data_IF_135968279730
#
_entry.id   IF_135968279730
#
_cell.length_a   1.000
_cell.length_b   1.000
_cell.length_c   1.000
_cell.angle_alpha   90.00
_cell.angle_beta   90.00
_cell.angle_gamma   90.00
#
_symmetry.space_group_name_H-M   'P 1'
#
loop_
_entity.id
_entity.type
_entity.pdbx_description
1 polymer ?
#
# COMPACT_ATOMS: atom_id res chain seq x y z
N UNK A 1 -19.19 16.49 22.65
CA UNK A 1 -18.69 15.12 21.66
C UNK A 1 -17.27 15.18 21.85
N UNK A 2 -16.22 14.40 22.87
CA UNK A 2 -15.03 14.61 22.52
C UNK A 2 -14.80 13.37 21.72
N UNK A 3 -14.56 14.09 20.28
CA UNK A 3 -14.36 13.14 18.90
C UNK A 3 -12.74 12.76 19.21
N UNK A 4 -12.19 11.64 19.29
CA UNK A 4 -10.89 11.33 19.16
C UNK A 4 -10.11 11.25 17.92
N UNK A 5 -9.12 11.87 17.89
CA UNK A 5 -8.63 12.33 16.39
C UNK A 5 -7.99 10.85 16.24
N UNK A 6 -7.91 10.80 14.54
CA UNK A 6 -7.18 9.95 13.53
C UNK A 6 -6.10 10.24 13.29
N UNK A 7 -5.06 9.71 13.45
CA UNK A 7 -3.89 9.71 12.68
C UNK A 7 -3.24 9.16 11.60
N UNK A 8 -3.75 9.06 10.66
CA UNK A 8 -3.22 7.81 9.51
C UNK A 8 -2.22 8.46 8.66
N UNK A 9 -1.17 7.78 9.11
CA UNK A 9 0.25 7.49 8.37
C UNK A 9 0.24 6.99 6.95
N UNK A 10 1.40 7.33 5.76
CA UNK A 10 1.01 6.81 4.76
C UNK A 10 2.58 6.39 4.49
N UNK A 11 2.70 5.49 3.94
CA UNK A 11 3.79 5.12 2.59
C UNK A 11 5.15 5.05 3.83
N UNK A 12 5.99 3.85 3.13
CA UNK A 12 7.17 3.34 3.32
C UNK A 12 8.07 4.37 4.34
N UNK A 13 8.23 5.52 3.48
CA UNK A 13 9.50 6.80 4.83
C UNK A 13 9.04 6.81 6.15
N UNK A 14 7.60 6.46 6.43
CA UNK A 14 7.16 6.75 8.00
C UNK A 14 7.00 5.88 8.85
N UNK A 15 7.50 4.48 9.07
CA UNK A 15 7.60 3.13 8.98
C UNK A 15 8.15 3.51 10.85
N UNK A 16 8.62 4.22 11.09
CA UNK A 16 9.32 4.02 12.50
C UNK A 16 8.94 5.42 13.32
N UNK A 17 7.88 6.51 12.00
CA UNK A 17 7.57 7.64 13.06
C UNK A 17 6.57 6.94 13.86
N UNK A 18 5.54 5.77 13.49
CA UNK A 18 4.35 5.32 14.08
C UNK A 18 4.70 5.24 15.56
N UNK A 19 5.87 4.24 16.17
CA UNK A 19 6.61 4.43 17.38
C UNK A 19 6.47 5.53 17.95
N UNK A 20 7.43 6.73 17.44
CA UNK A 20 7.98 7.89 18.04
C UNK A 20 6.40 8.76 18.46
N UNK A 21 5.09 8.46 17.25
CA UNK A 21 3.81 9.19 17.79
C UNK A 21 3.18 8.31 18.43
N UNK A 22 3.42 7.20 18.91
CA UNK A 22 2.63 6.39 20.09
C UNK A 22 3.12 6.68 21.28
N UNK A 23 4.34 6.49 21.02
CA UNK A 23 5.21 7.27 22.76
C UNK A 23 4.54 8.63 23.14
N UNK A 24 4.76 9.82 22.43
CA UNK A 24 4.71 10.90 22.74
C UNK A 24 3.15 10.81 23.26
N UNK A 25 2.04 10.09 22.29
CA UNK A 25 0.59 9.92 22.68
C UNK A 25 0.34 9.30 24.50
N UNK A 26 1.03 8.28 24.62
CA UNK A 26 1.22 7.38 26.04
C UNK A 26 2.05 8.84 26.89
N UNK A 27 2.85 9.72 26.48
CA UNK A 27 3.32 10.08 28.05
C UNK A 27 2.89 11.00 27.59
N UNK A 28 2.27 12.01 26.86
CA UNK A 28 1.32 13.43 27.35
C UNK A 28 -0.18 13.02 27.68
N UNK A 29 -0.81 11.33 27.97
CA UNK A 29 -1.66 11.01 28.38
C UNK A 29 -2.98 11.11 27.06
N UNK A 30 -2.58 11.65 25.55
CA UNK A 30 -3.57 12.16 24.61
C UNK A 30 -4.44 10.78 24.09
N UNK A 31 -5.27 10.80 23.86
CA UNK A 31 -6.31 10.43 23.44
C UNK A 31 -6.31 10.31 21.74
N UNK A 32 -5.64 9.22 20.81
CA UNK A 32 -5.72 8.93 19.22
C UNK A 32 -5.85 7.77 18.84
N UNK A 33 -6.68 7.55 17.72
CA UNK A 33 -5.95 6.18 17.01
C UNK A 33 -5.31 6.68 16.26
N UNK A 34 -4.13 5.74 15.82
CA UNK A 34 -2.90 5.39 14.51
C UNK A 34 -4.14 4.46 13.71
N UNK A 35 -3.26 4.51 12.47
CA UNK A 35 -3.57 3.88 10.95
C UNK A 35 -2.44 4.02 10.37
N UNK A 36 -2.04 2.79 9.96
CA UNK A 36 -0.65 2.98 8.53
C UNK A 36 -1.26 2.16 7.89
N UNK A 37 -1.08 3.30 6.33
CA UNK A 37 -1.08 2.29 4.44
C UNK A 37 -0.65 2.33 4.25
N UNK A 38 -0.16 1.25 3.74
CA UNK A 38 1.26 0.57 2.42
C UNK A 38 0.94 1.03 1.10
N UNK A 39 1.51 1.99 0.37
CA UNK A 39 1.23 2.19 -0.93
C UNK A 39 1.62 1.25 -1.72
N UNK A 40 2.98 0.50 -1.61
CA UNK A 40 3.55 -0.81 -1.91
C UNK A 40 3.50 -1.56 -1.69
N UNK A 41 3.30 -2.88 -2.63
CA UNK A 41 3.50 -4.09 -2.04
C UNK A 41 4.56 -4.72 -1.25
N UNK A 42 3.66 -5.54 0.06
CA UNK A 42 4.32 -6.20 0.90
C UNK A 42 5.31 -6.95 0.55
N UNK A 43 6.05 -7.25 1.01
CA UNK A 43 7.33 -8.70 0.71
C UNK A 43 6.70 -9.80 1.26
N UNK A 44 7.07 -10.78 1.09
CA UNK A 44 6.92 -12.38 1.27
C UNK A 44 7.87 -12.04 2.51
N UNK A 45 7.62 -13.21 3.55
CA UNK A 45 8.56 -13.59 4.72
C UNK A 45 9.96 -14.04 4.01
N UNK A 46 10.48 -14.90 2.99
CA UNK A 46 11.50 -14.96 2.57
C UNK A 46 12.47 -14.03 2.70
N UNK A 47 11.89 -12.43 1.65
CA UNK A 47 12.33 -11.34 1.15
C UNK A 47 12.79 -10.55 2.84
N UNK A 48 11.63 -10.70 3.53
CA UNK A 48 11.61 -9.40 4.44
C UNK A 48 12.53 -9.46 4.88
N UNK A 49 12.76 -10.78 5.79
CA UNK A 49 14.08 -11.45 6.52
C UNK A 49 15.15 -11.04 5.79
N UNK A 50 15.44 -10.85 4.89
CA UNK A 50 16.61 -10.03 4.38
C UNK A 50 17.56 -9.10 4.93
N UNK A 51 16.45 -8.18 5.26
CA UNK A 51 16.18 -6.72 5.88
C UNK A 51 17.01 -6.39 7.09
N UNK A 52 18.48 -5.93 7.13
CA UNK A 52 18.80 -5.65 8.53
C UNK A 52 17.93 -5.51 9.43
N UNK A 53 16.96 -4.38 9.23
CA UNK A 53 16.17 -3.76 10.19
C UNK A 53 14.67 -4.13 10.23
N UNK A 54 14.25 -5.39 9.77
CA UNK A 54 13.06 -5.74 9.88
C UNK A 54 11.86 -5.92 10.39
N UNK A 55 12.95 -5.89 12.14
CA UNK A 55 12.38 -5.94 13.37
C UNK A 55 11.84 -4.04 13.74
N UNK A 56 12.40 -3.41 13.78
CA UNK A 56 11.99 -2.05 13.46
C UNK A 56 10.84 -1.30 12.73
N UNK A 57 11.05 -2.25 11.56
CA UNK A 57 9.93 -1.62 10.69
C UNK A 57 8.88 -2.32 11.12
N UNK A 58 8.80 -4.15 11.17
CA UNK A 58 7.63 -4.67 11.87
C UNK A 58 7.01 -4.02 13.11
N UNK A 59 7.72 -3.72 14.23
CA UNK A 59 7.31 -2.54 15.53
C UNK A 59 6.92 -1.61 14.67
N UNK A 60 7.30 -0.96 13.83
CA UNK A 60 6.70 0.82 13.76
C UNK A 60 5.47 0.37 12.95
N UNK A 61 4.95 -0.64 12.58
CA UNK A 61 3.68 -0.73 11.49
C UNK A 61 3.02 -1.16 12.43
N UNK A 62 3.36 -2.25 13.74
CA UNK A 62 2.46 -2.68 14.50
C UNK A 62 2.01 -1.73 15.89
N UNK A 63 2.93 -0.32 16.29
CA UNK A 63 2.74 0.25 16.77
C UNK A 63 1.15 1.11 16.47
N UNK A 64 0.87 0.94 15.54
CA UNK A 64 -0.60 1.48 14.97
C UNK A 64 -1.79 0.76 15.66
N UNK A 65 -3.08 0.74 15.46
CA UNK A 65 -4.09 0.43 15.95
C UNK A 65 -4.41 -0.47 14.32
N UNK A 66 -4.43 0.08 13.48
CA UNK A 66 -4.85 -0.43 12.11
C UNK A 66 -3.74 -0.21 11.15
N UNK A 67 -3.52 -1.73 10.33
CA UNK A 67 -2.34 -1.42 9.07
C UNK A 67 -3.70 -1.55 8.35
N UNK A 68 -3.39 -0.86 7.05
CA UNK A 68 -4.00 -1.01 5.68
C UNK A 68 -2.77 -1.43 4.59
N UNK A 69 -3.26 -2.49 3.60
CA UNK A 69 -2.79 -2.59 2.28
C UNK A 69 -3.65 -2.62 1.13
N UNK A 70 -3.02 -2.81 -0.03
CA UNK A 70 -3.86 -2.74 -1.27
C UNK A 70 -4.75 -3.97 -1.69
N UNK A 71 -4.16 -5.13 -1.59
CA UNK A 71 -4.93 -6.54 -1.44
C UNK A 71 -4.60 -7.74 0.14
N UNK A 72 -5.05 -8.51 -0.17
CA UNK A 72 -5.31 -9.86 0.84
C UNK A 72 -4.08 -10.16 0.80
N UNK A 73 -3.27 -10.63 0.32
CA UNK A 73 -1.95 -11.67 -0.21
C UNK A 73 -1.28 -10.60 0.81
N UNK A 74 -0.91 -8.93 1.02
CA UNK A 74 0.09 -8.16 1.87
C UNK A 74 -0.44 -8.27 3.15
N UNK A 75 -1.68 -7.90 3.35
CA UNK A 75 -1.72 -8.53 4.24
C UNK A 75 -1.58 -9.87 5.12
N UNK A 76 -1.92 -11.13 4.57
CA UNK A 76 -1.52 -12.49 4.81
C UNK A 76 0.49 -12.17 5.25
N UNK A 77 0.69 -11.82 3.95
CA UNK A 77 2.36 -11.57 4.32
C UNK A 77 2.83 -10.87 5.46
N UNK A 78 2.38 -9.34 5.38
CA UNK A 78 2.54 -9.20 6.94
C UNK A 78 1.90 -9.60 8.51
N UNK A 79 1.00 -10.35 8.40
CA UNK A 79 0.69 -11.57 9.76
C UNK A 79 1.87 -12.28 9.66
N UNK A 80 2.27 -12.87 8.88
CA UNK A 80 3.24 -13.94 8.42
C UNK A 80 4.74 -13.49 9.23
N UNK A 81 4.86 -12.39 8.92
CA UNK A 81 6.17 -11.65 8.75
C UNK A 81 6.14 -11.46 10.63
N UNK A 82 5.06 -11.07 11.15
CA UNK A 82 4.93 -10.40 12.78
C UNK A 82 5.02 -11.96 13.42
N UNK A 83 4.23 -12.97 12.63
CA UNK A 83 4.11 -13.83 13.86
C UNK A 83 5.98 -14.38 13.92
N UNK A 84 6.58 -14.74 12.45
CA UNK A 84 8.02 -15.49 12.43
C UNK A 84 8.91 -14.61 13.32
N UNK A 85 8.96 -12.99 13.17
CA UNK A 85 10.12 -12.41 13.32
C UNK A 85 10.09 -12.35 15.06
N UNK A 86 8.36 -11.30 15.27
CA UNK A 86 8.22 -11.00 16.29
C UNK A 86 7.77 -11.79 17.37
N UNK A 87 7.20 -13.32 16.89
CA UNK A 87 6.36 -14.07 17.92
C UNK A 87 5.26 -13.60 18.24
N UNK A 88 4.71 -12.44 17.59
CA UNK A 88 3.35 -12.23 17.67
C UNK A 88 2.48 -13.50 17.56
N UNK A 89 0.71 -13.66 18.59
CA UNK A 89 0.07 -14.04 18.55
C UNK A 89 -0.88 -13.62 17.36
N UNK A 90 -1.26 -14.36 15.93
CA UNK A 90 -2.46 -13.58 15.34
C UNK A 90 -3.25 -14.49 14.94
N UNK A 91 -4.27 -13.88 13.88
CA UNK A 91 -5.65 -14.93 13.60
C UNK A 91 -5.45 -14.38 12.15
N UNK A 92 -5.07 -15.60 11.71
CA UNK A 92 -5.36 -15.17 9.39
C UNK A 92 -6.56 -14.81 9.48
N UNK A 93 -7.79 -15.38 10.15
CA UNK A 93 -9.27 -15.15 9.73
C UNK A 93 -9.70 -14.49 9.43
N UNK A 94 -9.71 -13.63 11.15
CA UNK A 94 -9.77 -11.96 11.10
C UNK A 94 -8.81 -11.25 11.09
N UNK A 95 -7.05 -11.44 10.39
CA UNK A 95 -6.75 -10.64 10.12
C UNK A 95 -6.44 -9.66 11.36
N UNK A 96 -5.81 -10.26 12.03
CA UNK A 96 -5.78 -9.61 13.46
C UNK A 96 -3.94 -9.64 14.15
N UNK A 97 -3.24 -9.03 14.47
CA UNK A 97 -1.98 -9.26 15.31
C UNK A 97 -2.20 -8.82 16.55
N UNK A 98 -1.72 -9.56 17.61
CA UNK A 98 -1.87 -9.37 19.13
C UNK A 98 -0.08 -9.14 19.42
N UNK A 99 0.01 -7.91 19.73
CA UNK A 99 1.38 -7.64 20.29
C UNK A 99 1.01 -7.02 21.61
N UNK A 100 2.27 -7.63 23.02
CA UNK A 100 1.95 -6.85 24.19
C UNK A 100 0.67 -6.70 24.57
N UNK A 101 -0.27 -7.39 25.14
CA UNK A 101 -1.38 -7.07 24.64
C UNK A 101 -2.84 -6.37 23.94
N UNK A 102 -2.09 -5.88 23.15
CA UNK A 102 -2.64 -4.92 22.09
C UNK A 102 -3.12 -5.95 20.74
N UNK A 103 -4.44 -5.35 20.45
CA UNK A 103 -4.55 -5.99 18.88
C UNK A 103 -5.08 -4.84 17.90
N UNK A 104 -3.85 -5.50 16.79
CA UNK A 104 -3.71 -4.51 15.52
C UNK A 104 -4.68 -4.97 14.27
N UNK A 105 -5.28 -4.48 14.09
CA UNK A 105 -6.32 -4.67 12.86
C UNK A 105 -5.46 -4.62 11.74
N UNK A 106 -5.55 -6.03 11.08
CA UNK A 106 -5.07 -5.66 9.57
C UNK A 106 -6.11 -5.56 8.27
N UNK A 107 -5.88 -4.84 7.17
CA UNK A 107 -7.10 -4.71 6.19
C UNK A 107 -7.04 -4.39 4.84
N UNK A 108 -7.10 -5.07 3.95
CA UNK A 108 -7.29 -4.74 2.69
C UNK A 108 -7.90 -3.85 2.06
N UNK A 109 -7.53 -2.77 1.47
CA UNK A 109 -8.49 -1.50 1.09
C UNK A 109 -7.93 -1.00 -0.26
N UNK A 110 -8.57 -1.51 -1.35
CA UNK A 110 -7.98 -1.45 -2.86
C UNK A 110 -8.34 0.23 -2.56
N UNK A 111 -6.87 0.78 -3.33
CA UNK A 111 -7.37 2.49 -3.97
C UNK A 111 -7.91 2.40 -5.19
N UNK A 112 -8.98 2.85 -5.37
CA UNK A 112 -9.12 3.27 -7.00
C UNK A 112 -9.00 5.00 -7.38
N UNK A 113 -9.34 4.68 -8.39
CA UNK A 113 -9.52 6.37 -9.14
C UNK A 113 -10.84 7.14 -9.31
N UNK A 114 -10.59 8.17 -8.83
CA UNK A 114 -12.06 8.97 -8.71
C UNK A 114 -12.81 8.80 -10.90
N UNK A 115 -13.39 7.94 -10.90
CA UNK A 115 -14.11 7.68 -12.62
C UNK A 115 -14.37 8.75 -12.63
N UNK A 116 -15.41 9.39 -12.15
CA UNK A 116 -16.17 10.58 -13.03
C UNK A 116 -15.73 11.64 -13.25
N UNK A 117 -14.54 12.17 -12.34
CA UNK A 117 -13.68 13.55 -12.70
C UNK A 117 -12.74 12.96 -13.76
N UNK A 118 -12.18 11.64 -13.94
CA UNK A 118 -11.21 11.59 -15.31
C UNK A 118 -12.42 11.55 -16.76
N UNK A 119 -13.68 10.86 -16.23
CA UNK A 119 -14.26 11.35 -17.40
C UNK A 119 -15.04 12.69 -17.89
N UNK A 120 -15.14 13.33 -17.26
CA UNK A 120 -15.10 14.72 -17.22
C UNK A 120 -13.85 15.53 -17.80
N UNK A 121 -13.00 15.57 -17.47
CA UNK A 121 -11.38 15.69 -18.11
C UNK A 121 -10.98 15.31 -19.22
N UNK A 122 -11.19 14.17 -19.60
CA UNK A 122 -11.07 13.64 -20.88
C UNK A 122 -12.11 14.34 -21.76
N UNK A 123 -13.07 14.37 -21.45
CA UNK A 123 -14.24 15.04 -22.81
C UNK A 123 -14.23 16.82 -22.77
N UNK A 124 -13.57 17.19 -21.78
CA UNK A 124 -13.14 18.58 -21.98
C UNK A 124 -12.07 19.22 -22.49
N UNK A 125 -10.91 18.21 -22.62
CA UNK A 125 -9.46 18.46 -22.90
C UNK A 125 -9.79 18.45 -24.72
N UNK A 126 -9.38 19.62 -25.01
CA UNK A 126 -8.80 19.53 -26.86
C UNK A 126 -7.92 18.55 -27.48
N UNK A 127 -8.13 18.25 -28.19
CA UNK A 127 -7.22 16.97 -28.99
C UNK A 127 -6.36 17.21 -29.59
N UNK A 128 -5.21 17.08 -28.52
CA UNK A 128 -3.60 17.93 -29.25
C UNK A 128 -2.88 17.09 -30.04
N UNK A 129 -3.14 15.68 -30.10
CA UNK A 129 -2.53 15.23 -31.25
C UNK A 129 -3.11 14.84 -32.32
N UNK A 130 -2.42 15.66 -33.40
CA UNK A 130 -2.85 15.31 -34.99
C UNK A 130 -2.78 13.77 -35.43
N UNK A 131 -3.24 12.88 -35.39
CA UNK A 131 -2.92 11.57 -36.06
C UNK A 131 -3.62 11.44 -37.12
N UNK A 132 -2.86 10.82 -38.12
CA UNK A 132 -3.30 9.97 -39.33
C UNK A 132 -4.56 9.08 -39.54
N UNK A 133 -5.71 8.68 -39.76
CA UNK A 133 -6.23 7.92 -39.78
C UNK A 133 -5.55 6.27 -40.51
N UNK A 134 -4.43 6.28 -41.31
CA UNK A 134 -3.58 5.42 -41.17
C UNK A 134 -2.50 4.99 -40.28
N UNK A 135 -2.17 6.04 -38.94
CA UNK A 135 -1.55 5.19 -37.74
C UNK A 135 -2.04 4.82 -36.51
N UNK A 136 -1.03 3.94 -36.14
CA UNK A 136 -1.70 3.24 -35.07
C UNK A 136 -1.10 3.49 -33.83
N UNK A 137 -1.49 3.69 -32.93
CA UNK A 137 -0.44 4.82 -31.51
C UNK A 137 -0.55 4.02 -30.58
N UNK A 138 0.28 3.94 -29.62
CA UNK A 138 0.52 2.36 -28.58
C UNK A 138 0.83 3.69 -28.14
N UNK A 139 -0.03 4.31 -26.68
CA UNK A 139 0.62 4.92 -25.07
C UNK A 139 0.47 3.78 -24.27
N UNK A 140 1.58 4.62 -23.72
CA UNK A 140 2.11 3.60 -21.81
C UNK A 140 2.67 4.86 -21.08
N UNK A 141 1.68 5.46 -20.41
CA UNK A 141 2.06 6.40 -19.42
C UNK A 141 2.73 5.55 -18.02
N UNK A 142 3.67 5.08 -17.85
CA UNK A 142 3.63 4.77 -16.50
C UNK A 142 5.31 5.91 -15.70
N UNK A 143 5.43 5.48 -14.36
CA UNK A 143 6.97 6.50 -14.16
C UNK A 143 7.81 5.90 -14.87
N UNK A 144 9.12 6.52 -14.55
CA UNK A 144 10.19 5.38 -14.94
C UNK A 144 10.89 4.52 -14.08
N UNK A 145 10.05 3.66 -13.19
CA UNK A 145 10.30 2.73 -12.26
C UNK A 145 10.90 1.32 -12.86
N UNK A 146 12.06 0.54 -12.91
CA UNK A 146 11.92 -0.49 -13.33
C UNK A 146 11.54 -1.83 -12.70
N UNK A 147 10.18 -1.57 -11.89
CA UNK A 147 9.36 -2.40 -11.46
C UNK A 147 8.30 -2.56 -13.08
N UNK A 148 8.53 -1.66 -13.59
CA UNK A 148 7.16 -1.79 -14.75
C UNK A 148 7.22 -2.14 -16.08
N UNK A 149 8.73 -2.85 -15.87
CA UNK A 149 9.01 -3.72 -17.14
C UNK A 149 8.78 -3.58 -18.25
N UNK A 150 9.49 -1.96 -18.54
CA UNK A 150 9.97 -1.53 -19.59
C UNK A 150 10.73 -2.10 -21.09
N UNK A 151 10.97 -3.10 -20.69
CA UNK A 151 12.29 -3.97 -21.61
C UNK A 151 10.94 -4.80 -22.01
N UNK A 152 9.90 -5.28 -21.53
CA UNK A 152 8.94 -6.72 -22.09
C UNK A 152 7.74 -6.09 -22.59
N UNK A 153 7.90 -4.54 -22.50
CA UNK A 153 6.61 -4.28 -23.24
C UNK A 153 6.87 -3.94 -24.95
N UNK A 154 8.35 -3.76 -25.19
CA UNK A 154 9.02 -3.25 -26.43
C UNK A 154 9.27 -5.05 -26.99
N UNK A 155 9.19 -6.04 -26.62
CA UNK A 155 10.00 -7.23 -26.80
C UNK A 155 8.63 -8.27 -27.30
N UNK A 156 7.73 -7.46 -26.85
CA UNK A 156 6.25 -8.70 -27.42
C UNK A 156 4.99 -8.23 -28.74
N UNK A 157 5.49 -8.94 -29.87
CA UNK A 157 4.60 -8.32 -30.98
C UNK A 157 3.24 -8.07 -30.59
N UNK A 158 3.21 -6.79 -31.31
CA UNK A 158 1.50 -6.11 -31.27
C UNK A 158 1.08 -7.33 -32.37
N UNK A 159 -0.34 -8.35 -31.09
CA UNK A 159 -1.48 -9.12 -31.59
C UNK A 159 -2.33 -8.19 -32.15
N UNK A 160 -2.77 -8.04 -33.39
CA UNK A 160 -3.78 -7.02 -34.03
C UNK A 160 -5.23 -7.77 -33.06
N UNK A 161 -5.79 -7.27 -32.49
CA UNK A 161 -7.33 -6.89 -32.34
C UNK A 161 -8.33 -6.72 -33.31
N UNK A 162 -8.48 -8.47 -33.87
CA UNK A 162 -9.63 -8.39 -35.17
C UNK A 162 -11.17 -8.30 -34.76
N UNK A 163 -12.35 -7.37 -34.57
CA UNK A 163 -13.42 -6.72 -34.18
C UNK A 163 -13.83 -8.07 -35.02
N UNK A 164 -14.74 -8.79 -33.62
CA UNK A 164 -15.54 -9.95 -33.92
C UNK A 164 -17.49 -8.60 -34.63
#
# INVERSE_FOLDING_TARGET
MDTVPVVWIHDYQLFVAATTIRQVIEEEKLRAKLSFFLHIPFPSWDIMRLFPWDDEILQGMLACDMVGFHIEDYCLNFIDCCSRRLGCRVDRNKMLVEIAGRTVHVKALPIGIPYDRFVELAETTPKFLKISDSEKIILGVDRLDYTKGWGDCFSRPVVPLTPS
#
